data_IF_095792642531
#
_entry.id   IF_095792642531
#
_cell.length_a   1.000
_cell.length_b   1.000
_cell.length_c   1.000
_cell.angle_alpha   90.00
_cell.angle_beta   90.00
_cell.angle_gamma   90.00
#
_symmetry.space_group_name_H-M   'P 1'
#
loop_
_entity.id
_entity.type
_entity.pdbx_description
1 polymer ?
#
# COMPACT_ATOMS: atom_id res chain seq x y z
N UNK A 1 37.70 -1.23 3.37
CA UNK A 1 37.34 -1.12 4.57
C UNK A 1 36.91 0.19 4.84
N UNK A 2 36.56 1.36 3.92
CA UNK A 2 35.54 2.16 4.13
C UNK A 2 34.60 1.45 3.45
N UNK A 3 34.42 0.82 2.45
CA UNK A 3 33.36 0.81 1.79
C UNK A 3 32.42 -0.47 2.39
N UNK A 4 33.03 -1.47 2.99
CA UNK A 4 32.77 -2.45 3.91
C UNK A 4 32.19 -1.74 5.26
N UNK A 5 32.54 -0.93 5.64
CA UNK A 5 31.62 -0.07 6.86
C UNK A 5 30.63 0.49 6.43
N UNK A 6 30.38 1.27 5.34
CA UNK A 6 28.83 1.60 4.79
C UNK A 6 28.15 0.51 4.48
N UNK A 7 28.49 -0.31 4.04
CA UNK A 7 27.34 -1.77 3.79
C UNK A 7 27.17 -2.40 5.21
N UNK A 8 28.46 -2.43 6.25
CA UNK A 8 27.76 -3.06 7.61
C UNK A 8 26.69 -1.98 8.36
N UNK A 9 26.80 -0.42 8.47
CA UNK A 9 25.88 0.20 8.58
C UNK A 9 24.42 0.50 8.02
N UNK A 10 24.57 0.26 6.57
CA UNK A 10 23.19 0.29 5.71
C UNK A 10 22.94 -1.64 6.52
N UNK A 11 23.31 -2.32 6.79
CA UNK A 11 22.53 -3.54 6.91
C UNK A 11 21.88 -3.44 8.60
N UNK A 12 22.18 -2.47 9.33
CA UNK A 12 22.02 -2.39 10.42
C UNK A 12 20.49 -1.67 10.76
N UNK A 13 20.79 -1.16 9.76
CA UNK A 13 19.34 0.25 9.62
C UNK A 13 18.13 -0.80 9.53
N UNK A 14 18.17 -1.89 8.77
CA UNK A 14 17.41 -2.96 7.93
C UNK A 14 16.48 -3.79 8.85
N UNK A 15 17.66 -3.82 10.46
CA UNK A 15 17.04 -4.71 11.46
C UNK A 15 16.04 -3.96 12.74
N UNK A 16 16.42 -2.77 12.38
CA UNK A 16 15.85 -1.56 13.48
C UNK A 16 14.87 -0.77 13.78
N UNK A 17 13.96 -1.06 12.55
CA UNK A 17 12.77 -0.68 12.60
C UNK A 17 11.49 -2.06 12.66
N UNK A 18 11.58 -2.67 13.49
CA UNK A 18 10.37 -3.27 13.64
C UNK A 18 10.08 -2.76 14.78
N UNK A 19 8.30 -2.32 15.09
CA UNK A 19 7.40 -2.03 15.55
C UNK A 19 6.01 -0.90 15.53
N UNK A 20 6.38 0.09 14.44
CA UNK A 20 5.02 1.08 14.39
C UNK A 20 4.35 0.72 13.50
N UNK A 21 3.14 0.48 13.57
CA UNK A 21 2.23 0.97 12.54
C UNK A 21 2.21 2.12 12.10
N UNK A 22 3.02 2.44 10.83
CA UNK A 22 3.06 3.94 9.63
C UNK A 22 2.11 4.01 9.29
N UNK A 23 1.57 4.94 9.30
CA UNK A 23 0.52 5.14 8.04
C UNK A 23 0.82 5.25 6.48
N UNK A 24 0.14 5.30 6.11
CA UNK A 24 0.53 4.69 4.52
C UNK A 24 1.11 5.67 3.69
N UNK A 25 0.70 7.19 4.11
CA UNK A 25 2.00 8.13 3.79
C UNK A 25 3.28 8.32 4.79
N UNK A 26 3.31 7.61 5.88
CA UNK A 26 4.96 7.33 6.41
C UNK A 26 5.70 6.21 5.88
N UNK A 27 4.41 5.27 5.58
CA UNK A 27 4.75 4.10 4.53
C UNK A 27 5.46 4.64 3.09
N UNK A 28 4.91 5.37 2.93
CA UNK A 28 5.44 5.83 1.12
C UNK A 28 6.62 7.08 1.19
N UNK A 29 6.58 7.67 2.40
CA UNK A 29 7.67 8.41 2.16
C UNK A 29 9.21 7.58 2.84
N UNK A 30 8.82 6.98 3.83
CA UNK A 30 9.83 5.96 4.05
C UNK A 30 10.75 5.17 3.47
N UNK A 31 9.26 4.46 1.97
CA UNK A 31 9.92 3.54 1.40
C UNK A 31 10.36 3.99 0.16
N UNK A 32 9.34 5.31 -0.48
CA UNK A 32 10.20 6.06 -1.46
C UNK A 32 11.31 6.60 -1.04
N UNK A 33 12.17 7.15 0.12
CA UNK A 33 13.36 7.44 0.25
C UNK A 33 14.16 6.44 0.43
N UNK A 34 13.85 5.46 0.89
CA UNK A 34 14.84 4.27 0.85
C UNK A 34 14.73 3.82 -0.69
N UNK A 35 14.08 3.64 -1.46
CA UNK A 35 14.04 3.46 -2.87
C UNK A 35 15.08 4.41 -3.82
N UNK A 36 14.41 6.00 -3.30
CA UNK A 36 15.46 6.85 -4.14
C UNK A 36 16.93 7.30 -3.89
N UNK A 37 17.02 6.76 -2.76
CA UNK A 37 18.14 6.96 -1.61
C UNK A 37 19.04 5.67 -2.55
N UNK A 38 18.63 4.63 -2.20
CA UNK A 38 18.92 3.58 -2.61
C UNK A 38 19.40 3.96 -4.52
N UNK A 39 18.43 3.84 -5.32
CA UNK A 39 19.14 4.81 -6.56
C UNK A 39 19.98 5.78 -6.72
N UNK A 40 19.74 6.68 -6.05
CA UNK A 40 20.11 7.97 -6.11
C UNK A 40 21.78 7.63 -5.66
N UNK A 41 22.27 6.26 -4.31
CA UNK A 41 23.99 6.29 -4.28
C UNK A 41 24.79 5.46 -5.58
N UNK A 42 23.41 4.44 -6.16
CA UNK A 42 24.30 3.86 -7.47
C UNK A 42 24.73 4.86 -8.44
N UNK A 43 24.05 5.84 -8.57
CA UNK A 43 24.21 6.71 -9.30
C UNK A 43 25.22 7.68 -9.23
N UNK A 44 24.83 7.84 -7.79
CA UNK A 44 26.16 9.20 -7.16
C UNK A 44 27.69 8.29 -6.92
N UNK A 45 27.65 7.18 -6.65
CA UNK A 45 28.82 6.31 -6.85
C UNK A 45 29.52 6.30 -8.17
N UNK A 46 28.70 6.08 -9.27
CA UNK A 46 29.36 6.25 -10.26
C UNK A 46 29.67 7.60 -10.80
N UNK A 47 29.48 8.64 -10.50
CA UNK A 47 29.78 9.80 -10.67
C UNK A 47 30.84 10.54 -10.18
N UNK A 48 31.51 9.72 -8.91
CA UNK A 48 32.45 9.96 -7.69
C UNK A 48 31.55 10.43 -6.50
N UNK A 49 30.09 11.19 -6.48
CA UNK A 49 29.56 11.49 -5.32
C UNK A 49 28.55 10.96 -4.99
N UNK A 50 28.56 9.60 -4.18
CA UNK A 50 27.49 8.69 -3.32
C UNK A 50 26.78 9.64 -2.90
N UNK A 51 27.54 10.48 -1.72
CA UNK A 51 26.29 11.42 -0.59
C UNK A 51 25.64 12.02 -1.53
N UNK A 52 25.95 12.89 -2.40
CA UNK A 52 24.68 13.81 -3.27
C UNK A 52 23.71 12.93 -3.86
N UNK A 53 24.42 11.68 -4.44
CA UNK A 53 22.85 11.22 -5.02
C UNK A 53 22.22 10.67 -4.12
N UNK A 54 22.62 10.09 -2.93
CA UNK A 54 21.60 9.41 -1.88
C UNK A 54 20.77 10.58 -1.63
N UNK A 55 21.38 11.46 -0.88
CA UNK A 55 20.61 13.05 -0.56
C UNK A 55 19.80 13.82 -1.53
N UNK A 56 19.71 13.79 -2.98
CA UNK A 56 18.48 14.35 -4.06
C UNK A 56 17.72 12.74 -4.25
N UNK A 57 18.20 11.95 -3.96
CA UNK A 57 17.47 10.22 -4.64
C UNK A 57 16.61 9.99 -3.14
N UNK A 58 16.95 10.36 -2.17
CA UNK A 58 16.73 10.21 -1.03
C UNK A 58 15.27 11.33 -0.57
N UNK A 59 15.72 12.55 -1.19
CA UNK A 59 14.74 13.59 -1.24
C UNK A 59 13.36 13.78 -1.81
N UNK A 60 13.88 13.14 -3.25
CA UNK A 60 12.76 13.33 -4.85
C UNK A 60 11.83 12.09 -4.15
N UNK A 61 12.62 10.75 -3.75
CA UNK A 61 12.02 9.80 -3.38
C UNK A 61 10.53 9.75 -1.73
N UNK A 62 11.25 10.46 -1.00
CA UNK A 62 9.87 11.01 0.23
C UNK A 62 9.33 11.47 -0.02
N UNK A 63 9.78 12.88 -0.96
CA UNK A 63 8.38 13.66 -1.31
C UNK A 63 7.42 12.85 -2.09
N UNK A 64 8.16 12.28 -3.40
CA UNK A 64 7.29 11.21 -3.93
C UNK A 64 6.14 10.38 -3.77
N UNK A 65 6.89 9.72 -2.47
CA UNK A 65 6.41 8.60 -1.97
C UNK A 65 5.81 8.88 -0.54
N UNK A 66 5.56 10.13 -0.24
CA UNK A 66 4.55 11.10 0.97
C UNK A 66 3.24 11.71 0.15
N UNK A 67 2.94 11.82 -1.15
CA UNK A 67 2.38 12.37 -1.42
C UNK A 67 1.47 11.06 -2.36
N UNK A 68 2.28 10.08 -2.93
CA UNK A 68 1.64 9.09 -3.17
C UNK A 68 0.84 8.10 -2.02
N UNK A 69 1.69 8.28 -0.91
CA UNK A 69 1.28 7.77 0.13
C UNK A 69 -0.12 8.36 0.94
N UNK A 70 -0.32 9.34 0.80
CA UNK A 70 -1.19 10.32 1.02
C UNK A 70 -2.65 10.06 0.51
N UNK A 71 -2.31 9.98 -0.83
CA UNK A 71 -3.58 9.74 -1.55
C UNK A 71 -4.33 7.76 -0.90
N UNK A 72 -3.57 7.17 -0.78
CA UNK A 72 -3.20 5.53 -0.70
C UNK A 72 -4.30 5.78 0.67
N UNK A 73 -4.23 6.54 1.36
CA UNK A 73 -4.70 6.56 2.92
C UNK A 73 -6.13 7.33 3.07
N UNK A 74 -6.39 8.07 2.09
CA UNK A 74 -7.82 8.56 1.97
C UNK A 74 -8.64 7.37 0.26
N UNK A 75 -8.27 7.18 -0.17
CA UNK A 75 -8.24 5.54 -0.78
C UNK A 75 -8.93 4.60 0.07
N UNK A 76 -7.89 4.28 1.11
CA UNK A 76 -8.41 3.09 2.08
C UNK A 76 -9.56 3.34 2.85
N UNK A 77 -9.57 4.76 3.57
CA UNK A 77 -10.25 5.39 4.30
C UNK A 77 -12.26 5.18 3.44
N UNK A 78 -11.83 5.24 1.64
CA UNK A 78 -13.03 5.40 1.13
C UNK A 78 -13.52 3.53 1.25
N UNK A 79 -12.61 3.15 0.69
CA UNK A 79 -12.59 1.44 0.51
C UNK A 79 -13.49 0.39 1.97
N UNK A 80 -12.91 0.97 2.86
CA UNK A 80 -13.11 0.55 3.99
C UNK A 80 -14.73 0.93 4.29
N UNK A 81 -15.26 2.28 3.90
CA UNK A 81 -16.63 2.71 4.44
C UNK A 81 -17.68 1.83 3.26
N UNK A 82 -16.76 1.46 1.78
CA UNK A 82 -17.35 1.04 0.72
C UNK A 82 -17.61 -0.78 1.19
N UNK A 83 -17.02 -1.27 1.67
CA UNK A 83 -17.03 -2.31 2.14
C UNK A 83 -18.12 -2.58 3.17
N UNK A 84 -18.04 -1.19 4.25
CA UNK A 84 -19.12 -2.00 5.46
C UNK A 84 -20.26 -1.71 4.46
N UNK A 85 -20.86 -0.35 3.20
CA UNK A 85 -22.14 -0.83 2.64
C UNK A 85 -22.40 -1.87 1.77
N UNK A 86 -20.85 -2.61 1.06
CA UNK A 86 -21.18 -4.13 0.67
C UNK A 86 -21.87 -5.15 1.30
N UNK A 87 -21.11 -5.06 2.47
CA UNK A 87 -21.50 -6.46 3.66
C UNK A 87 -22.70 -6.02 3.80
N UNK A 88 -23.33 -4.62 4.56
CA UNK A 88 -24.79 -4.53 4.45
C UNK A 88 -26.15 -5.07 3.68
N UNK A 89 -25.79 -4.40 1.95
CA UNK A 89 -26.34 -5.20 0.69
C UNK A 89 -26.08 -6.32 0.84
N UNK A 90 -24.97 -7.37 1.31
CA UNK A 90 -24.90 -8.64 1.10
C UNK A 90 -26.15 -9.70 2.06
N UNK A 91 -25.89 -8.96 3.31
CA UNK A 91 -26.87 -9.24 3.78
C UNK A 91 -28.29 -9.37 3.40
N UNK A 92 -29.01 -8.10 2.86
CA UNK A 92 -30.34 -7.53 2.55
C UNK A 92 -30.31 -8.70 0.55
N UNK A 93 -29.04 -8.85 -0.12
CA UNK A 93 -29.70 -9.50 -1.19
C UNK A 93 -29.40 -11.53 -0.62
N UNK A 94 -29.05 -11.71 0.09
CA UNK A 94 -29.03 -12.90 0.59
C UNK A 94 -30.49 -13.28 1.64
N UNK A 95 -31.26 -12.10 1.99
CA UNK A 95 -32.18 -12.11 2.36
C UNK A 95 -33.48 -12.19 0.97
N UNK A 96 -33.24 -11.58 0.29
CA UNK A 96 -34.17 -11.04 -1.46
C UNK A 96 -33.85 -12.53 -2.34
N UNK A 97 -32.66 -12.90 -2.10
CA UNK A 97 -32.42 -14.64 -2.99
C UNK A 97 -32.96 -15.43 -2.25
N UNK A 98 -33.75 -15.69 -0.84
CA UNK A 98 -34.42 -16.64 -0.25
C UNK A 98 -35.68 -16.36 -0.87
N UNK A 99 -36.38 -15.46 -0.87
CA UNK A 99 -37.46 -14.84 -1.49
C UNK A 99 -37.64 -15.29 -2.64
N UNK A 100 -36.61 -14.90 -3.65
CA UNK A 100 -36.69 -14.93 -5.22
C UNK A 100 -36.81 -16.63 -5.56
N UNK A 101 -36.10 -17.25 -4.87
CA UNK A 101 -35.98 -18.40 -5.08
C UNK A 101 -37.44 -19.48 -4.61
N UNK A 102 -37.85 -18.90 -3.29
CA UNK A 102 -39.65 -19.14 -2.96
C UNK A 102 -40.45 -18.85 -4.23
N UNK A 103 -39.97 -17.51 -4.66
CA UNK A 103 -41.04 -17.32 -5.86
C UNK A 103 -40.93 -17.86 -7.19
N UNK A 104 -39.59 -18.27 -7.27
CA UNK A 104 -38.74 -19.17 -8.37
C UNK A 104 -39.63 -20.56 -8.38
N UNK A 105 -39.68 -21.35 -7.21
CA UNK A 105 -40.49 -22.37 -6.87
C UNK A 105 -41.78 -22.55 -7.35
N UNK A 106 -42.42 -21.60 -6.28
CA UNK A 106 -44.09 -21.26 -6.98
C UNK A 106 -44.06 -21.03 -8.30
N UNK A 107 -43.40 -20.45 -9.23
CA UNK A 107 -43.47 -19.87 -10.64
C UNK A 107 -43.29 -21.11 -11.18
N UNK A 108 -41.80 -21.38 -10.77
CA UNK A 108 -41.23 -23.13 -11.75
C UNK A 108 -42.78 -24.07 -11.63
N UNK A 109 -43.66 -24.22 -10.51
CA UNK A 109 -44.57 -25.35 -9.88
C UNK A 109 -46.20 -24.64 -11.17
N UNK A 110 -45.77 -23.52 -11.82
CA UNK A 110 -47.60 -22.65 -12.43
C UNK A 110 -46.72 -22.81 -13.97
N UNK A 111 -45.50 -23.59 -14.36
CA UNK A 111 -45.35 -23.14 -15.66
C UNK A 111 -45.21 -25.08 -16.21
N UNK A 112 -45.53 -26.10 -15.53
CA UNK A 112 -45.01 -27.05 -15.55
C UNK A 112 -46.29 -28.05 -15.85
N UNK A 113 -47.24 -27.17 -16.08
CA UNK A 113 -48.84 -27.97 -16.74
C UNK A 113 -49.36 -27.59 -17.93
#
# INVERSE_FOLDING_TARGET
MKKTLALLVLASFLTGCGGQTLSNREKGVVGGAAAGAGIGAIIGAATGNAGVGTAIGGGIGALGGGVIGNEMDKDEASESAQEERIRRQEEQLRQQQREINELKRRRGDSYAY
#
